data_IF_905031449311
#
_entry.id   IF_905031449311
#
_cell.length_a   1.000
_cell.length_b   1.000
_cell.length_c   1.000
_cell.angle_alpha   90.00
_cell.angle_beta   90.00
_cell.angle_gamma   90.00
#
_symmetry.space_group_name_H-M   'P 1'
#
loop_
_entity.id
_entity.type
_entity.pdbx_description
1 polymer ?
#
# COMPACT_ATOMS: atom_id res chain seq x y z
N UNK A 1 28.20 58.68 -41.84
CA UNK A 1 28.13 57.20 -42.81
C UNK A 1 28.31 56.72 -41.64
N UNK A 2 27.41 55.45 -42.20
CA UNK A 2 26.79 54.70 -41.37
C UNK A 2 27.62 54.20 -40.05
N UNK A 3 27.14 53.45 -39.03
CA UNK A 3 26.27 53.39 -38.01
C UNK A 3 26.65 51.72 -37.60
N UNK A 4 26.18 51.76 -36.58
CA UNK A 4 26.02 50.22 -35.72
C UNK A 4 25.82 50.44 -34.07
N UNK A 5 24.58 50.45 -34.08
CA UNK A 5 23.73 49.81 -32.96
C UNK A 5 23.83 48.33 -32.48
N UNK A 6 24.77 48.16 -31.26
CA UNK A 6 25.08 47.13 -30.73
C UNK A 6 24.20 46.93 -29.59
N UNK A 7 22.82 46.16 -29.88
CA UNK A 7 21.85 45.83 -28.72
C UNK A 7 22.53 44.98 -28.25
N UNK A 8 22.48 45.10 -26.82
CA UNK A 8 22.37 44.49 -25.79
C UNK A 8 21.21 43.28 -25.61
N UNK A 9 21.23 42.33 -26.01
CA UNK A 9 20.06 40.89 -25.99
C UNK A 9 20.48 40.46 -24.56
N UNK A 10 19.52 40.71 -23.41
CA UNK A 10 19.38 40.32 -22.24
C UNK A 10 18.75 39.16 -22.17
N UNK A 11 19.49 38.46 -22.66
CA UNK A 11 18.93 36.85 -22.60
C UNK A 11 18.29 36.23 -21.13
N UNK A 12 16.64 36.34 -20.87
CA UNK A 12 16.06 35.86 -19.55
C UNK A 12 16.54 34.38 -20.14
N UNK A 13 17.50 34.04 -18.98
CA UNK A 13 17.56 32.37 -18.80
C UNK A 13 15.95 31.75 -18.12
N UNK A 14 15.07 31.77 -18.93
CA UNK A 14 13.59 31.06 -18.00
C UNK A 14 14.38 29.85 -17.57
N UNK A 15 14.66 29.34 -16.42
CA UNK A 15 14.45 28.34 -15.90
C UNK A 15 13.20 27.43 -15.93
N UNK A 16 13.14 26.42 -16.97
CA UNK A 16 12.15 25.66 -16.87
C UNK A 16 12.06 24.82 -16.00
N UNK A 17 11.52 24.56 -14.77
CA UNK A 17 11.27 23.39 -13.58
C UNK A 17 10.88 22.15 -14.38
N UNK A 18 11.70 21.23 -14.89
CA UNK A 18 10.88 19.80 -15.14
C UNK A 18 10.71 19.17 -13.78
N UNK A 19 9.11 19.42 -13.94
CA UNK A 19 8.25 18.91 -12.90
C UNK A 19 8.57 17.19 -13.62
N UNK A 20 8.79 16.57 -12.72
CA UNK A 20 9.16 15.12 -13.28
C UNK A 20 7.60 14.47 -13.59
N UNK A 21 8.12 13.60 -14.41
CA UNK A 21 7.32 12.90 -15.04
C UNK A 21 6.84 11.89 -14.23
N UNK A 22 5.85 11.52 -13.67
CA UNK A 22 5.59 10.12 -12.73
C UNK A 22 6.20 9.10 -13.72
N UNK A 23 7.60 8.71 -13.13
CA UNK A 23 8.22 7.49 -13.80
C UNK A 23 7.21 6.09 -13.17
N UNK A 24 6.52 5.60 -14.46
CA UNK A 24 5.73 4.60 -14.02
C UNK A 24 6.54 3.27 -13.27
N UNK A 25 6.52 2.95 -12.38
CA UNK A 25 7.30 1.17 -11.85
C UNK A 25 7.88 0.38 -13.06
N UNK A 26 8.88 -0.44 -12.88
CA UNK A 26 9.28 -1.15 -13.70
C UNK A 26 8.72 -2.61 -13.71
N UNK A 27 8.13 -3.52 -14.88
CA UNK A 27 7.97 -4.68 -14.68
C UNK A 27 6.44 -4.73 -15.51
N UNK A 28 6.38 -5.94 -16.34
CA UNK A 28 4.88 -6.60 -16.48
C UNK A 28 3.33 -6.21 -16.07
N UNK A 29 2.33 -5.12 -16.40
CA UNK A 29 1.26 -5.49 -15.55
C UNK A 29 0.91 -6.83 -15.60
N UNK A 30 0.30 -7.31 -14.18
CA UNK A 30 -0.13 -8.61 -13.71
C UNK A 30 -1.37 -8.49 -13.68
N UNK A 31 -1.99 -7.32 -13.06
CA UNK A 31 -3.05 -6.96 -13.68
C UNK A 31 -3.80 -5.81 -12.15
N UNK A 32 -5.05 -5.03 -12.66
CA UNK A 32 -5.52 -4.11 -11.97
C UNK A 32 -6.55 -4.61 -11.04
N UNK A 33 -6.68 -4.39 -9.67
CA UNK A 33 -7.89 -5.54 -8.51
C UNK A 33 -8.03 -4.48 -7.97
N UNK A 34 -9.80 -4.80 -7.55
CA UNK A 34 -10.40 -3.99 -6.59
C UNK A 34 -10.28 -5.10 -5.72
N UNK A 35 -10.33 -4.34 -4.31
CA UNK A 35 -9.55 -5.78 -3.36
C UNK A 35 -10.29 -5.14 -2.09
N UNK A 36 -10.92 -6.06 -1.66
CA UNK A 36 -11.85 -6.31 -0.63
C UNK A 36 -11.13 -7.26 0.83
N UNK A 37 -11.13 -6.67 1.94
CA UNK A 37 -10.08 -7.04 2.85
C UNK A 37 -11.50 -7.68 4.50
N UNK A 38 -11.79 -8.73 5.09
CA UNK A 38 -12.37 -8.79 5.99
C UNK A 38 -11.45 -9.08 7.10
N UNK A 39 -12.14 -8.36 7.78
CA UNK A 39 -10.93 -8.33 9.31
C UNK A 39 -11.14 -9.93 10.03
N UNK A 40 -10.06 -10.56 10.31
CA UNK A 40 -10.06 -11.75 11.13
C UNK A 40 -9.28 -11.70 12.32
N UNK A 41 -8.14 -10.83 12.76
CA UNK A 41 -8.16 -10.80 14.13
C UNK A 41 -7.61 -9.21 14.16
N UNK A 42 -7.91 -8.64 15.61
CA UNK A 42 -7.43 -7.64 15.97
C UNK A 42 -6.84 -8.00 17.49
N UNK A 43 -5.83 -8.54 17.47
CA UNK A 43 -5.32 -8.28 19.20
C UNK A 43 -5.25 -7.22 19.82
N UNK A 44 -5.08 -5.94 19.20
CA UNK A 44 -4.35 -4.57 19.38
C UNK A 44 -5.41 -4.30 20.41
N UNK A 45 -6.41 -4.44 20.22
CA UNK A 45 -7.88 -3.62 20.61
C UNK A 45 -8.39 -2.52 19.95
N UNK A 46 -9.55 -2.21 19.14
CA UNK A 46 -10.58 -1.40 18.90
C UNK A 46 -9.84 0.03 19.19
N UNK A 47 -9.74 0.33 20.50
CA UNK A 47 -9.44 1.34 21.14
C UNK A 47 -7.83 2.10 20.19
N UNK A 48 -6.71 1.03 20.70
CA UNK A 48 -5.61 1.74 19.76
C UNK A 48 -4.91 1.48 18.65
N UNK A 49 -6.04 -0.05 17.72
CA UNK A 49 -5.96 0.15 16.53
C UNK A 49 -7.44 -0.45 15.95
N UNK A 50 -8.05 0.82 15.28
CA UNK A 50 -9.29 1.17 14.60
C UNK A 50 -9.29 0.42 13.68
N UNK A 51 -9.24 -0.73 13.29
CA UNK A 51 -9.24 -1.83 12.21
C UNK A 51 -10.48 -1.67 11.64
N UNK A 52 -10.86 -1.52 10.37
CA UNK A 52 -11.83 -1.18 9.66
C UNK A 52 -12.62 -2.64 9.24
N UNK A 53 -13.59 -2.85 8.86
CA UNK A 53 -13.91 -4.07 8.22
C UNK A 53 -15.68 -4.08 7.84
N UNK A 54 -15.59 -4.35 6.52
CA UNK A 54 -14.66 -4.33 5.37
C UNK A 54 -13.32 -3.29 5.26
N UNK A 55 -12.30 -3.46 4.63
CA UNK A 55 -11.21 -2.60 3.85
C UNK A 55 -11.68 -2.91 2.57
N UNK A 56 -11.21 -1.84 2.06
CA UNK A 56 -11.23 -1.20 0.44
C UNK A 56 -10.62 -0.97 -0.26
N UNK A 57 -9.95 -1.25 -1.17
CA UNK A 57 -8.72 -0.32 -1.89
C UNK A 57 -8.49 -0.66 -3.44
N UNK A 58 -7.88 -0.45 -4.26
CA UNK A 58 -7.54 -0.51 -5.60
C UNK A 58 -5.88 -1.13 -5.81
N UNK A 59 -5.22 -1.86 -6.31
CA UNK A 59 -3.89 -1.60 -6.36
C UNK A 59 -3.48 -2.24 -8.04
N UNK A 60 -2.80 -2.04 -8.25
CA UNK A 60 -1.99 -2.39 -9.73
C UNK A 60 -0.68 -3.35 -9.43
N UNK A 61 -0.86 -4.81 -9.92
CA UNK A 61 0.04 -5.29 -9.70
C UNK A 61 1.36 -5.51 -10.91
N UNK A 62 2.52 -5.39 -10.33
CA UNK A 62 3.36 -5.36 -11.66
C UNK A 62 4.45 -6.36 -11.26
N UNK A 63 4.90 -7.07 -12.36
CA UNK A 63 5.96 -8.18 -12.19
C UNK A 63 7.19 -8.02 -13.21
N UNK A 64 8.39 -8.44 -12.81
CA UNK A 64 9.82 -8.37 -13.83
C UNK A 64 9.55 -9.68 -13.84
N UNK A 65 10.17 -10.43 -15.38
CA UNK A 65 11.14 -11.68 -15.46
C UNK A 65 11.41 -11.84 -14.34
N UNK A 66 11.92 -13.18 -14.06
CA UNK A 66 12.93 -13.29 -13.02
C UNK A 66 13.36 -12.23 -12.29
N UNK A 67 12.53 -11.19 -11.54
CA UNK A 67 12.80 -10.00 -10.85
C UNK A 67 12.00 -9.83 -9.64
N UNK A 68 11.82 -8.09 -9.47
CA UNK A 68 11.03 -7.77 -8.67
C UNK A 68 9.42 -7.91 -8.45
N UNK A 69 8.44 -7.67 -7.83
CA UNK A 69 7.57 -7.57 -7.96
C UNK A 69 7.15 -6.02 -7.52
N UNK A 70 5.95 -5.34 -7.71
CA UNK A 70 5.23 -3.72 -7.25
C UNK A 70 3.70 -4.03 -7.04
N UNK A 71 3.98 -3.21 -5.35
CA UNK A 71 2.62 -3.00 -5.33
C UNK A 71 2.03 -1.73 -5.22
N UNK A 72 1.35 -0.88 -6.10
CA UNK A 72 1.12 0.23 -6.38
C UNK A 72 -0.74 0.84 -5.68
N UNK A 73 -0.85 1.70 -5.08
CA UNK A 73 -1.98 2.11 -4.48
C UNK A 73 -2.13 3.49 -5.52
N UNK A 74 -3.15 3.89 -5.82
CA UNK A 74 -3.41 5.44 -6.04
C UNK A 74 -2.36 6.57 -5.37
N UNK A 75 -2.77 6.60 -3.88
CA UNK A 75 -2.46 8.01 -3.02
C UNK A 75 -0.90 7.53 -2.20
N UNK A 76 -0.19 6.29 -2.76
CA UNK A 76 0.62 5.45 -1.67
C UNK A 76 1.65 5.01 -2.45
N UNK A 77 3.09 5.60 -1.40
CA UNK A 77 4.22 5.00 -2.58
C UNK A 77 4.06 3.43 -2.74
N UNK A 78 5.26 3.17 -3.95
CA UNK A 78 4.82 1.85 -4.34
C UNK A 78 5.53 1.10 -3.37
N UNK A 79 4.87 -0.17 -3.28
CA UNK A 79 5.65 -1.18 -2.19
C UNK A 79 6.68 -2.15 -3.22
N UNK A 80 7.59 -2.50 -3.23
CA UNK A 80 8.42 -3.26 -3.71
C UNK A 80 8.93 -4.76 -3.19
N UNK A 81 8.60 -5.53 -3.86
CA UNK A 81 8.28 -6.79 -3.09
C UNK A 81 9.05 -8.19 -3.89
N UNK A 82 8.74 -9.51 -3.42
CA UNK A 82 9.47 -10.77 -4.25
C UNK A 82 8.05 -11.51 -4.94
N UNK A 83 8.22 -12.63 -5.80
CA UNK A 83 7.24 -13.25 -6.74
C UNK A 83 8.02 -14.75 -6.91
N UNK A 84 6.98 -16.04 -6.95
CA UNK A 84 7.21 -16.85 -7.14
C UNK A 84 6.12 -17.30 -7.87
N UNK A 85 6.02 -17.29 -9.46
CA UNK A 85 5.01 -17.55 -10.24
C UNK A 85 4.13 -16.44 -10.06
N UNK A 86 2.63 -17.30 -9.70
CA UNK A 86 1.46 -16.46 -9.40
C UNK A 86 1.18 -16.14 -7.65
N UNK A 87 2.22 -16.52 -6.77
CA UNK A 87 2.48 -15.95 -5.53
C UNK A 87 3.48 -14.80 -5.42
N UNK A 88 3.20 -13.86 -4.45
CA UNK A 88 3.58 -12.30 -4.31
C UNK A 88 4.11 -12.03 -2.62
N UNK A 89 5.00 -11.16 -2.47
CA UNK A 89 4.86 -11.14 -0.95
C UNK A 89 5.68 -9.24 -1.13
N UNK A 90 4.83 -8.74 -0.02
CA UNK A 90 5.04 -7.14 0.16
C UNK A 90 5.58 -7.19 1.63
N UNK A 91 6.72 -6.43 2.12
CA UNK A 91 6.50 -5.95 3.29
C UNK A 91 6.91 -4.75 3.44
N UNK A 92 6.26 -3.84 4.43
CA UNK A 92 6.34 -2.31 4.96
C UNK A 92 7.08 -2.25 6.01
N UNK A 93 7.39 -1.11 6.84
CA UNK A 93 8.07 -1.28 7.80
C UNK A 93 7.46 0.41 8.46
N UNK A 94 7.56 0.98 9.19
CA UNK A 94 7.05 2.14 9.53
C UNK A 94 7.24 2.34 10.77
N UNK A 95 7.78 3.63 11.62
CA UNK A 95 7.72 3.91 13.08
C UNK A 95 6.69 4.55 13.47
N UNK A 96 5.85 3.87 14.51
CA UNK A 96 4.91 5.04 15.10
C UNK A 96 5.34 5.41 16.68
N UNK A 97 5.72 6.60 16.89
CA UNK A 97 5.84 7.72 17.65
C UNK A 97 4.69 7.35 18.90
N UNK A 98 4.02 6.78 19.75
CA UNK A 98 3.36 6.81 20.65
C UNK A 98 3.18 8.06 21.73
N UNK A 99 4.40 8.44 21.96
CA UNK A 99 4.85 9.57 23.10
C UNK A 99 6.50 9.33 23.33
N UNK A 100 6.90 10.75 23.12
CA UNK A 100 8.47 11.08 23.44
C UNK A 100 8.79 10.58 24.64
N UNK A 101 10.33 10.60 25.00
CA UNK A 101 11.15 10.60 25.87
C UNK A 101 10.74 12.01 27.07
N UNK A 102 10.96 11.46 28.01
CA UNK A 102 11.12 12.81 29.25
C UNK A 102 12.34 12.64 29.89
N UNK A 103 12.98 13.58 29.82
CA UNK A 103 14.46 14.16 30.11
C UNK A 103 14.77 14.58 31.06
N UNK A 104 13.59 14.66 32.18
CA UNK A 104 13.54 15.15 33.04
C UNK A 104 13.78 14.31 34.22
N UNK A 105 12.62 13.47 33.99
CA UNK A 105 12.45 11.90 34.42
C UNK A 105 13.15 10.93 34.36
N UNK A 106 14.22 11.02 33.20
CA UNK A 106 15.10 10.02 32.55
C UNK A 106 13.91 8.91 32.46
N UNK A 107 13.03 8.87 31.57
CA UNK A 107 12.44 7.95 31.11
C UNK A 107 12.70 7.79 29.52
N UNK A 108 12.47 6.47 28.68
CA UNK A 108 12.57 6.32 27.42
C UNK A 108 10.82 6.73 27.03
N UNK A 109 11.04 6.97 26.20
CA UNK A 109 9.63 7.05 24.93
C UNK A 109 8.94 6.05 24.43
N UNK A 110 8.04 5.39 23.63
CA UNK A 110 7.49 4.96 23.36
C UNK A 110 7.42 4.92 21.71
N UNK A 111 8.11 4.22 21.09
CA UNK A 111 7.94 4.24 19.50
C UNK A 111 7.92 2.71 19.10
N UNK A 112 6.81 1.95 18.08
CA UNK A 112 6.69 0.99 17.67
C UNK A 112 7.17 0.67 16.35
N UNK A 113 7.71 -0.13 15.57
CA UNK A 113 7.49 -0.56 14.78
C UNK A 113 6.27 -0.98 13.90
N UNK A 114 6.11 -0.53 13.16
CA UNK A 114 4.75 -0.99 12.21
C UNK A 114 4.91 -1.75 11.05
N UNK A 115 4.80 -3.36 11.48
CA UNK A 115 5.06 -3.56 9.97
C UNK A 115 4.05 -4.60 9.07
N UNK A 116 3.78 -4.09 7.83
CA UNK A 116 2.46 -4.51 7.24
C UNK A 116 3.56 -5.82 6.14
N UNK A 117 2.82 -6.81 5.96
CA UNK A 117 3.36 -8.01 5.37
C UNK A 117 1.64 -8.48 4.71
N UNK A 118 2.17 -8.27 3.25
CA UNK A 118 1.34 -8.62 2.28
C UNK A 118 1.35 -9.90 1.58
N UNK A 119 0.77 -11.12 1.48
CA UNK A 119 0.98 -12.20 0.84
C UNK A 119 -0.17 -12.50 -0.13
N UNK A 120 0.29 -12.60 -1.23
CA UNK A 120 -1.03 -13.20 -2.32
C UNK A 120 -0.92 -13.83 -3.08
N UNK A 121 -1.78 -14.45 -3.84
CA UNK A 121 -1.88 -15.14 -5.01
C UNK A 121 -2.57 -14.18 -5.84
N UNK A 122 -1.83 -13.84 -6.97
CA UNK A 122 -2.73 -13.57 -8.43
C UNK A 122 -2.79 -14.19 -10.18
N UNK A 123 -3.14 -14.24 -10.47
CA UNK A 123 -2.87 -14.62 -12.07
C UNK A 123 -3.25 -13.10 -13.05
N UNK A 124 -1.61 -13.19 -13.98
CA UNK A 124 -2.33 -11.88 -14.95
C UNK A 124 -3.83 -11.80 -16.03
N UNK A 125 -4.39 -11.38 -15.68
CA UNK A 125 -5.59 -10.56 -16.07
C UNK A 125 -6.02 -10.27 -17.43
N UNK A 126 -6.20 -11.08 -18.36
CA UNK A 126 -6.51 -10.47 -19.89
C UNK A 126 -8.12 -10.27 -19.31
N UNK A 127 -7.97 -9.17 -19.66
CA UNK A 127 -9.32 -8.27 -19.87
C UNK A 127 -9.77 -8.00 -21.34
N UNK A 128 -8.92 -8.65 -22.13
CA UNK A 128 -9.52 -9.22 -23.69
C UNK A 128 -10.48 -9.74 -24.17
N UNK A 129 -11.19 -10.26 -22.96
CA UNK A 129 -12.47 -11.35 -23.29
C UNK A 129 -14.00 -9.90 -22.99
N UNK A 130 -13.81 -9.10 -22.20
CA UNK A 130 -14.58 -8.20 -22.40
C UNK A 130 -15.69 -8.06 -23.63
N UNK A 131 -15.66 -8.88 -24.72
CA UNK A 131 -17.07 -8.74 -25.49
C UNK A 131 -18.35 -8.01 -24.83
N UNK A 132 -18.57 -7.13 -25.61
CA UNK A 132 -19.68 -6.30 -25.78
C UNK A 132 -21.03 -7.44 -25.28
N UNK A 133 -21.69 -7.31 -24.20
CA UNK A 133 -22.82 -8.12 -23.96
C UNK A 133 -24.02 -7.16 -25.12
N UNK A 134 -23.47 -8.23 -26.09
CA UNK A 134 -24.98 -8.32 -26.75
C UNK A 134 -25.71 -9.17 -27.27
N UNK A 135 -26.39 -9.24 -25.80
CA UNK A 135 -28.11 -10.00 -25.74
C UNK A 135 -29.03 -9.10 -24.97
N UNK A 136 -30.08 -8.79 -25.20
CA UNK A 136 -30.77 -8.79 -24.96
C UNK A 136 -31.99 -9.72 -24.14
N UNK A 137 -31.94 -10.46 -22.94
CA UNK A 137 -32.64 -10.68 -22.02
C UNK A 137 -32.03 -12.15 -21.02
N UNK A 138 -32.85 -12.23 -19.87
CA UNK A 138 -33.16 -12.91 -19.22
C UNK A 138 -31.88 -12.50 -17.59
N UNK A 139 -32.37 -12.69 -16.69
CA UNK A 139 -31.56 -12.32 -15.77
C UNK A 139 -30.89 -13.82 -15.02
N UNK A 140 -30.00 -13.90 -15.07
CA UNK A 140 -29.21 -15.15 -14.84
C UNK A 140 -28.27 -14.24 -13.76
N UNK A 141 -27.81 -14.72 -12.31
CA UNK A 141 -26.96 -14.29 -11.74
C UNK A 141 -25.90 -14.68 -12.34
N UNK A 142 -24.93 -14.04 -12.89
CA UNK A 142 -23.29 -14.04 -13.71
C UNK A 142 -22.77 -14.06 -12.08
N UNK A 143 -21.69 -15.41 -11.89
CA UNK A 143 -20.87 -16.15 -10.89
C UNK A 143 -19.67 -15.03 -11.20
N UNK A 144 -19.42 -13.85 -10.18
CA UNK A 144 -18.07 -13.02 -10.55
C UNK A 144 -17.26 -14.42 -10.69
N UNK A 145 -16.44 -13.67 -11.31
CA UNK A 145 -15.31 -14.46 -12.24
C UNK A 145 -14.42 -15.23 -10.54
N UNK A 146 -14.51 -16.27 -10.46
CA UNK A 146 -13.64 -16.71 -9.29
C UNK A 146 -12.17 -16.13 -8.62
N UNK A 147 -12.28 -15.33 -8.21
CA UNK A 147 -10.99 -14.94 -7.33
C UNK A 147 -9.52 -14.92 -8.05
N UNK A 148 -9.45 -14.23 -9.16
CA UNK A 148 -7.80 -14.30 -9.65
C UNK A 148 -7.10 -13.12 -8.50
N UNK A 149 -7.53 -13.25 -7.41
CA UNK A 149 -6.82 -12.32 -6.09
C UNK A 149 -7.03 -12.62 -5.32
N UNK A 150 -6.38 -13.33 -4.31
CA UNK A 150 -6.55 -13.93 -2.80
C UNK A 150 -5.44 -13.92 -2.01
N UNK A 151 -5.26 -13.36 -0.36
CA UNK A 151 -4.25 -13.70 0.07
C UNK A 151 -4.54 -12.88 1.56
N UNK A 152 -3.78 -12.24 2.40
CA UNK A 152 -3.76 -11.62 3.74
C UNK A 152 -3.15 -10.92 3.84
N UNK A 153 -3.55 -9.73 4.77
CA UNK A 153 -2.61 -8.58 5.15
C UNK A 153 -2.61 -8.52 6.68
N UNK A 154 -1.78 -8.80 7.12
CA UNK A 154 -1.31 -9.15 8.39
C UNK A 154 -0.53 -7.58 8.86
N UNK A 155 -0.83 -6.74 9.90
CA UNK A 155 -0.07 -5.74 10.41
C UNK A 155 0.21 -6.09 12.35
N UNK A 156 1.78 -5.75 12.47
CA UNK A 156 2.28 -6.02 12.97
C UNK A 156 2.66 -4.98 14.43
N UNK A 157 2.73 -4.89 15.16
CA UNK A 157 2.94 -3.51 16.19
C UNK A 157 3.99 -3.94 17.35
N UNK A 158 4.66 -3.66 17.39
CA UNK A 158 6.42 -4.09 18.05
C UNK A 158 6.95 -2.74 18.77
N UNK A 159 7.26 -2.76 20.29
CA UNK A 159 8.15 -1.69 20.17
C UNK A 159 9.47 -1.89 19.98
N UNK A 160 10.13 -1.13 19.88
CA UNK A 160 11.46 -0.51 19.06
C UNK A 160 12.20 -1.19 20.11
N UNK A 161 13.88 -1.38 20.03
CA UNK A 161 14.42 -1.42 20.74
C UNK A 161 14.75 -0.11 21.61
N UNK A 162 14.75 0.18 23.22
CA UNK A 162 14.90 0.75 23.74
C UNK A 162 13.98 1.96 24.30
N UNK A 163 12.49 1.12 23.33
CA UNK A 163 11.21 1.83 23.87
C UNK A 163 10.83 0.97 25.21
N UNK A 164 10.37 2.15 25.69
CA UNK A 164 9.08 1.84 27.22
C UNK A 164 7.89 2.17 26.96
N UNK A 165 7.18 1.22 26.34
CA UNK A 165 5.27 1.00 26.55
C UNK A 165 4.93 0.74 27.11
N UNK A 166 5.63 0.58 28.50
CA UNK A 166 4.19 0.46 29.17
C UNK A 166 3.03 0.64 29.60
N UNK A 167 2.84 2.03 29.71
CA UNK A 167 2.10 2.87 29.85
C UNK A 167 1.28 2.83 28.09
N UNK A 168 1.17 2.34 27.51
CA UNK A 168 0.58 2.14 26.30
C UNK A 168 -0.27 1.02 26.63
N UNK A 169 -0.12 0.22 26.88
CA UNK A 169 -0.87 -1.49 27.57
C UNK A 169 -2.08 -1.04 28.67
N UNK A 170 -2.96 -1.94 27.97
CA UNK A 170 -4.50 -1.83 29.24
C UNK A 170 -4.47 -1.86 30.41
N UNK A 171 -3.59 -2.77 30.66
CA UNK A 171 -3.31 -3.16 32.31
C UNK A 171 -2.59 -1.94 32.58
N UNK A 172 -1.75 -1.01 32.23
CA UNK A 172 -1.37 0.53 32.38
C UNK A 172 -2.18 2.01 32.61
N UNK A 173 -3.15 1.27 31.71
CA UNK A 173 -3.49 2.29 31.46
C UNK A 173 -4.04 2.58 30.22
N UNK A 174 -3.20 2.08 29.58
CA UNK A 174 -3.11 2.44 27.81
C UNK A 174 -4.21 2.11 26.82
N UNK A 175 -3.88 2.05 25.57
CA UNK A 175 -4.99 1.68 24.72
C UNK A 175 -4.84 0.13 24.15
N UNK A 176 -3.60 0.04 24.38
CA UNK A 176 -3.59 -1.40 23.88
C UNK A 176 -4.08 -2.70 24.50
N UNK A 177 -4.35 -3.68 24.26
CA UNK A 177 -4.86 -4.85 25.01
C UNK A 177 -3.44 -5.74 25.37
N UNK A 178 -2.43 -5.34 24.30
CA UNK A 178 -0.80 -6.26 24.44
C UNK A 178 -0.41 -5.43 23.86
N UNK A 179 1.13 -5.50 23.58
CA UNK A 179 2.07 -5.53 23.02
C UNK A 179 3.08 -6.47 22.65
N UNK A 180 3.86 -7.16 22.18
CA UNK A 180 3.28 -6.85 20.08
C UNK A 180 2.22 -7.83 20.20
N UNK A 181 1.50 -7.05 19.19
CA UNK A 181 -0.14 -7.09 18.50
C UNK A 181 -0.17 -7.33 17.41
N UNK A 182 -1.20 -7.92 17.01
CA UNK A 182 -1.55 -8.20 15.24
C UNK A 182 -2.60 -7.71 15.30
N UNK A 183 -3.29 -7.49 13.83
CA UNK A 183 -4.18 -6.88 12.67
C UNK A 183 -4.24 -7.92 11.64
N UNK A 184 -5.34 -8.98 11.60
CA UNK A 184 -5.29 -9.45 9.90
C UNK A 184 -6.34 -9.69 9.41
N UNK A 185 -6.13 -9.48 7.89
CA UNK A 185 -7.41 -9.51 6.74
C UNK A 185 -7.11 -10.46 5.93
N UNK A 186 -8.18 -11.31 6.21
CA UNK A 186 -8.32 -12.09 4.91
C UNK A 186 -8.55 -10.79 3.42
N UNK A 187 -8.11 -11.28 2.55
CA UNK A 187 -8.15 -10.72 0.97
C UNK A 187 -8.42 -11.37 -0.34
N UNK A 188 -9.60 -10.72 -0.37
CA UNK A 188 -10.25 -11.12 -2.15
C UNK A 188 -9.99 -9.75 -3.01
N UNK A 189 -10.28 -10.13 -4.13
CA UNK A 189 -9.96 -9.03 -5.16
C UNK A 189 -10.66 -9.72 -6.69
N UNK A 190 -11.03 -8.97 -7.32
CA UNK A 190 -11.18 -9.29 -8.65
C UNK A 190 -10.86 -8.29 -9.63
N UNK A 191 -10.12 -8.63 -10.69
CA UNK A 191 -9.70 -7.72 -11.74
C UNK A 191 -10.69 -6.52 -12.23
N UNK A 192 -10.00 -5.10 -12.89
CA UNK A 192 -10.55 -4.53 -13.13
C UNK A 192 -9.78 -3.76 -14.26
N UNK A 193 -10.32 -2.57 -15.01
CA UNK A 193 -9.89 -1.61 -15.79
C UNK A 193 -8.50 -1.13 -14.90
N UNK A 194 -7.74 -0.61 -15.80
CA UNK A 194 -6.63 0.47 -15.12
C UNK A 194 -7.36 1.60 -14.68
N UNK A 195 -6.51 2.00 -13.54
CA UNK A 195 -6.96 2.97 -12.69
C UNK A 195 -5.20 4.56 -12.91
N UNK A 196 -4.67 3.89 -13.19
CA UNK A 196 -2.76 4.26 -13.05
C UNK A 196 -2.67 4.51 -14.39
#
# INVERSE_FOLDING_TARGET
MRGAYLLILMGCLLGVPLSGCPVDPEGDVVGTYSVSGSLVENSCGSTAFAAQDPIDFVVELRAEDHGPAYWRRPTTGIVSGSHTGDEYRFRTEAPVTLYGPDVEAGTAGCTLAQIETIQITAKASTLDDAGVPLDQGTTDGGVAADGTFRGTSTIELSPTADSNCLRAVALSGGPFLALPCRVRYDLSGVARSPVF
#
